data_IF_938501340309
#
_entry.id   IF_938501340309
#
_cell.length_a   1.000
_cell.length_b   1.000
_cell.length_c   1.000
_cell.angle_alpha   90.00
_cell.angle_beta   90.00
_cell.angle_gamma   90.00
#
_symmetry.space_group_name_H-M   'P 1'
#
loop_
_entity.id
_entity.type
_entity.pdbx_description
1 polymer ?
#
# COMPACT_ATOMS: atom_id res chain seq x y z
N UNK A 1 4.21 -0.05 16.63
CA UNK A 1 3.04 0.14 16.38
C UNK A 1 3.21 -0.05 14.52
N UNK A 2 3.00 -1.32 14.21
CA UNK A 2 2.78 -1.49 12.57
C UNK A 2 1.24 -1.08 11.72
N UNK A 3 1.75 -0.34 10.99
CA UNK A 3 0.60 0.41 10.11
C UNK A 3 0.75 -0.79 8.74
N UNK A 4 -0.19 -1.21 8.39
CA UNK A 4 -0.26 -2.66 7.82
C UNK A 4 -2.02 -1.57 6.24
N UNK A 5 -0.94 -1.52 5.31
CA UNK A 5 -1.99 -0.85 3.82
C UNK A 5 -2.11 -1.87 3.20
N UNK A 6 -3.34 -2.14 2.82
CA UNK A 6 -4.16 -3.13 1.78
C UNK A 6 -5.16 -2.41 0.99
N UNK A 7 -4.36 -2.20 -0.06
CA UNK A 7 -5.14 -1.97 -1.39
C UNK A 7 -5.83 -2.69 -2.38
N UNK A 8 -6.91 -2.62 -3.04
CA UNK A 8 -7.54 -3.02 -4.26
C UNK A 8 -7.71 -2.08 -5.38
N UNK A 9 -6.43 -2.32 -5.83
CA UNK A 9 -6.22 -1.50 -7.42
C UNK A 9 -7.01 -2.20 -8.75
N UNK A 10 -7.40 -1.21 -9.62
CA UNK A 10 -8.36 -2.01 -10.55
C UNK A 10 -7.54 -2.61 -11.27
N UNK A 11 -7.67 -3.74 -11.39
CA UNK A 11 -6.87 -5.34 -12.29
C UNK A 11 -6.59 -4.79 -13.62
N UNK A 12 -7.32 -4.04 -14.65
CA UNK A 12 -7.26 -3.47 -15.70
C UNK A 12 -5.95 -2.92 -16.42
N UNK A 13 -5.55 -1.76 -14.82
CA UNK A 13 -4.70 -0.68 -15.12
C UNK A 13 -3.56 -1.11 -13.72
N UNK A 14 -3.60 -2.18 -13.42
CA UNK A 14 -2.72 -3.12 -12.24
C UNK A 14 -0.98 -2.98 -13.26
N UNK A 15 -0.90 -3.05 -13.98
CA UNK A 15 0.48 -3.57 -14.59
C UNK A 15 1.00 -1.72 -14.80
N UNK A 16 0.16 -1.45 -15.15
CA UNK A 16 0.87 0.01 -15.46
C UNK A 16 0.99 0.70 -13.61
N UNK A 17 0.05 0.42 -12.76
CA UNK A 17 0.59 0.58 -11.39
C UNK A 17 1.40 -0.21 -10.80
N UNK A 18 2.16 -1.57 -11.26
CA UNK A 18 3.11 -2.18 -10.56
C UNK A 18 4.49 -1.88 -11.04
N UNK A 19 4.44 -0.96 -12.21
CA UNK A 19 5.58 -0.41 -13.13
C UNK A 19 6.03 0.69 -12.16
N UNK A 20 4.65 1.77 -12.18
CA UNK A 20 5.03 2.94 -11.24
C UNK A 20 5.22 2.92 -10.03
N UNK A 21 4.84 1.66 -9.30
CA UNK A 21 4.94 1.41 -7.87
C UNK A 21 7.10 0.58 -7.59
N UNK A 22 7.04 -0.11 -8.60
CA UNK A 22 8.32 -0.63 -8.68
C UNK A 22 9.41 0.48 -8.95
N UNK A 23 9.09 1.28 -9.94
CA UNK A 23 10.23 1.98 -10.07
C UNK A 23 10.33 3.56 -9.57
N UNK A 24 9.42 3.99 -8.72
CA UNK A 24 9.40 4.94 -8.38
C UNK A 24 8.60 5.23 -7.06
N UNK A 25 7.73 4.71 -6.54
CA UNK A 25 7.15 4.95 -5.69
C UNK A 25 7.17 4.53 -4.36
N UNK A 26 7.89 2.57 -4.35
CA UNK A 26 8.57 1.77 -3.43
C UNK A 26 9.46 2.21 -2.91
N UNK A 27 10.36 2.78 -3.78
CA UNK A 27 11.93 3.37 -3.77
C UNK A 27 12.28 4.65 -2.94
N UNK A 28 11.15 5.26 -3.02
CA UNK A 28 11.18 6.48 -2.54
C UNK A 28 10.30 6.41 -0.97
N UNK A 29 9.15 5.52 -0.96
CA UNK A 29 8.39 5.15 0.56
C UNK A 29 9.65 4.77 1.48
N UNK A 30 10.73 3.74 1.04
CA UNK A 30 11.43 3.18 1.50
C UNK A 30 12.99 3.98 1.91
N UNK A 31 12.92 4.93 1.47
CA UNK A 31 14.19 5.70 1.37
C UNK A 31 13.75 6.72 2.65
N UNK A 32 12.27 7.11 3.02
CA UNK A 32 11.92 8.21 3.12
C UNK A 32 10.93 8.28 4.70
N UNK A 33 10.77 6.45 4.71
CA UNK A 33 10.00 5.86 5.62
C UNK A 33 10.61 4.62 6.40
N UNK A 34 10.39 3.86 7.29
CA UNK A 34 10.42 3.08 8.09
C UNK A 34 9.73 1.84 7.75
N UNK A 35 9.33 1.28 5.89
CA UNK A 35 8.75 0.30 5.40
C UNK A 35 9.18 -0.74 5.83
N UNK A 36 8.46 -1.83 6.75
CA UNK A 36 8.91 -2.85 6.58
C UNK A 36 8.91 -3.54 5.21
N UNK A 37 8.18 -3.76 4.37
CA UNK A 37 8.18 -4.08 3.20
C UNK A 37 6.93 -3.63 2.13
N UNK A 38 6.94 -3.93 1.40
CA UNK A 38 6.14 -3.64 -0.12
C UNK A 38 5.90 -5.02 -0.97
N UNK A 39 4.52 -5.07 -0.98
CA UNK A 39 3.91 -6.63 -1.78
C UNK A 39 3.21 -6.32 -2.87
N UNK A 40 3.32 -6.40 -3.63
CA UNK A 40 2.46 -6.65 -5.56
C UNK A 40 2.02 -8.13 -5.63
N UNK A 41 0.30 -8.01 -5.93
CA UNK A 41 0.07 -8.83 -6.30
C UNK A 41 1.06 -10.23 -7.72
N UNK A 42 1.01 -11.45 -7.20
CA UNK A 42 1.83 -11.56 -8.56
C UNK A 42 0.70 -12.59 -9.76
N UNK A 43 -0.41 -12.22 -9.82
CA UNK A 43 -1.43 -13.05 -10.14
C UNK A 43 -2.49 -14.87 -9.99
N UNK A 44 -1.30 -15.16 -9.15
CA UNK A 44 -1.46 -16.48 -8.58
C UNK A 44 -3.10 -16.56 -7.87
N UNK A 45 -4.02 -17.55 -8.05
CA UNK A 45 -5.51 -17.27 -7.40
C UNK A 45 -5.33 -17.09 -5.79
N UNK A 46 -5.56 -16.45 -5.13
CA UNK A 46 -5.90 -17.19 -3.23
C UNK A 46 -6.65 -18.40 -2.87
N UNK A 47 -6.13 -18.08 -1.64
CA UNK A 47 -6.18 -19.51 -1.13
C UNK A 47 -7.13 -19.01 0.00
N UNK A 48 -8.61 -19.28 -0.40
CA UNK A 48 -9.48 -18.91 0.69
C UNK A 48 -10.12 -20.30 1.98
N UNK A 49 -9.30 -20.26 2.90
CA UNK A 49 -9.93 -21.55 3.84
C UNK A 49 -10.14 -21.44 5.13
N UNK A 50 -10.82 -22.22 5.76
CA UNK A 50 -11.58 -21.85 7.18
C UNK A 50 -12.73 -22.78 7.44
N UNK A 51 -13.56 -22.33 8.40
CA UNK A 51 -14.54 -23.07 8.69
C UNK A 51 -16.09 -22.40 8.18
N UNK A 52 -15.81 -21.34 7.80
CA UNK A 52 -16.91 -20.34 7.23
C UNK A 52 -16.30 -19.15 5.98
N UNK A 53 -15.52 -19.28 5.10
CA UNK A 53 -14.90 -18.47 4.03
C UNK A 53 -15.58 -17.56 3.58
N UNK A 54 -15.50 -16.10 3.53
CA UNK A 54 -16.30 -15.47 2.57
C UNK A 54 -15.22 -14.50 1.74
N UNK A 55 -15.66 -14.61 0.42
CA UNK A 55 -14.57 -13.41 -0.48
C UNK A 55 -15.00 -12.20 -0.63
N UNK A 56 -14.02 -11.50 0.01
CA UNK A 56 -14.36 -9.86 0.07
C UNK A 56 -14.57 -9.15 -1.67
N UNK A 57 -15.68 -8.71 -1.56
CA UNK A 57 -16.15 -8.04 -3.14
C UNK A 57 -14.97 -7.43 -4.06
N UNK A 58 -13.86 -7.10 -3.86
CA UNK A 58 -12.89 -7.10 -4.90
C UNK A 58 -12.03 -8.31 -4.46
N UNK A 59 -12.28 -9.20 -4.07
CA UNK A 59 -10.90 -9.97 -3.79
C UNK A 59 -10.08 -9.71 -3.08
N UNK A 60 -8.78 -10.60 -2.52
CA UNK A 60 -7.70 -10.12 -2.02
C UNK A 60 -6.75 -8.77 -2.53
N UNK A 61 -6.86 -8.11 -1.16
CA UNK A 61 -5.70 -6.75 -1.51
C UNK A 61 -4.52 -7.23 -2.34
N UNK A 62 -4.42 -6.59 -4.08
CA UNK A 62 -3.66 -6.83 -4.57
C UNK A 62 -2.27 -5.63 -5.05
N UNK A 63 -2.31 -4.98 -3.58
CA UNK A 63 -1.16 -3.91 -3.03
C UNK A 63 -0.98 -4.42 -1.35
N UNK A 64 -0.06 -4.32 -1.22
CA UNK A 64 0.11 -4.70 0.86
C UNK A 64 1.63 -4.01 1.17
N UNK A 65 1.21 -2.90 1.81
CA UNK A 65 2.56 -2.37 2.13
C UNK A 65 2.61 -2.00 4.15
N UNK A 66 3.69 -2.19 4.31
CA UNK A 66 3.70 -2.33 6.04
C UNK A 66 4.53 -1.45 6.17
N UNK A 67 4.38 -0.33 7.48
CA UNK A 67 5.44 0.75 8.05
C UNK A 67 4.79 0.83 9.50
N UNK A 68 6.20 0.84 9.64
CA UNK A 68 6.87 0.57 11.19
C UNK A 68 6.48 2.20 12.07
N UNK A 69 5.65 2.47 12.82
CA UNK A 69 5.82 3.49 13.50
C UNK A 69 6.03 3.56 15.05
N UNK A 70 6.80 4.44 15.31
CA UNK A 70 7.07 4.49 16.52
C UNK A 70 5.72 4.88 17.83
N UNK A 71 4.90 5.79 17.40
CA UNK A 71 3.55 6.33 17.87
C UNK A 71 2.76 6.74 17.22
N UNK A 72 1.29 7.50 17.47
CA UNK A 72 0.23 7.64 16.12
C UNK A 72 0.89 9.07 16.09
N UNK A 73 1.43 9.61 17.37
CA UNK A 73 2.23 11.16 16.65
C UNK A 73 3.30 11.11 15.87
N UNK A 74 4.20 10.38 15.89
CA UNK A 74 5.20 10.43 15.28
C UNK A 74 4.87 9.76 13.26
N UNK A 75 3.63 9.08 13.38
CA UNK A 75 3.11 8.47 12.28
C UNK A 75 2.38 9.70 11.30
N UNK A 76 1.79 10.55 12.27
CA UNK A 76 1.03 11.46 11.83
C UNK A 76 2.16 12.67 11.26
N UNK A 77 3.08 13.15 12.05
CA UNK A 77 4.37 13.97 11.28
C UNK A 77 4.84 13.31 10.08
N UNK A 78 5.68 12.09 10.44
CA UNK A 78 5.78 11.17 8.74
C UNK A 78 4.75 11.42 7.38
N UNK A 79 3.44 11.04 8.55
CA UNK A 79 2.97 11.23 7.03
C UNK A 79 2.74 12.56 6.58
N UNK A 80 2.55 13.61 6.91
CA UNK A 80 2.63 15.00 6.48
C UNK A 80 4.34 15.21 5.94
N UNK A 81 5.40 15.19 6.27
CA UNK A 81 6.60 15.58 6.42
C UNK A 81 6.66 14.69 4.76
N UNK A 82 6.29 13.33 4.74
CA UNK A 82 6.63 12.18 3.17
C UNK A 82 5.67 12.87 2.14
N UNK A 83 4.30 12.84 2.83
CA UNK A 83 3.44 13.11 1.25
C UNK A 83 2.80 14.19 0.99
N UNK A 84 3.26 15.44 2.22
CA UNK A 84 3.02 16.66 1.43
C UNK A 84 4.13 17.23 0.81
N UNK A 85 5.24 16.43 0.88
CA UNK A 85 6.66 16.90 0.34
C UNK A 85 6.46 16.94 -1.07
N UNK A 86 7.72 17.86 -1.40
CA UNK A 86 7.54 17.91 -3.13
C UNK A 86 7.78 16.87 -3.78
N UNK A 87 8.78 15.77 -2.62
CA UNK A 87 9.50 14.65 -3.42
C UNK A 87 8.02 13.32 -4.38
N UNK A 88 7.22 13.24 -3.03
CA UNK A 88 6.14 12.36 -2.76
C UNK A 88 5.34 13.43 -4.30
N UNK A 89 4.82 14.37 -3.71
CA UNK A 89 3.64 15.02 -5.03
C UNK A 89 4.54 14.88 -6.10
N UNK A 90 5.46 14.81 -6.69
CA UNK A 90 6.23 14.50 -7.81
C UNK A 90 5.99 13.29 -8.66
N UNK A 91 6.07 12.35 -7.49
CA UNK A 91 6.10 10.51 -7.88
C UNK A 91 4.50 10.73 -7.70
N UNK A 92 3.78 11.08 -7.53
CA UNK A 92 2.25 10.76 -7.41
C UNK A 92 2.13 11.44 -8.57
N UNK A 93 2.45 12.74 -8.84
CA UNK A 93 1.60 13.54 -10.48
C UNK A 93 2.44 12.28 -11.76
N UNK A 94 2.68 11.30 -11.61
CA UNK A 94 3.01 9.98 -12.33
C UNK A 94 2.19 9.06 -11.99
N UNK A 95 1.06 9.01 -11.06
CA UNK A 95 0.45 8.04 -11.00
C UNK A 95 -0.41 7.76 -11.97
N UNK A 96 -0.73 6.78 -12.56
CA UNK A 96 -1.59 5.92 -13.96
C UNK A 96 -2.86 6.68 -13.57
N UNK A 97 -3.02 6.23 -12.70
CA UNK A 97 -4.72 6.24 -11.92
C UNK A 97 -5.03 6.43 -10.69
N UNK A 98 -5.25 7.47 -10.22
CA UNK A 98 -5.86 7.73 -9.18
C UNK A 98 -7.43 7.34 -8.23
N UNK A 99 -8.34 7.20 -9.63
CA UNK A 99 -9.38 6.43 -9.28
C UNK A 99 -9.62 5.10 -9.51
N UNK A 100 -8.38 4.56 -9.66
CA UNK A 100 -7.72 2.88 -10.10
C UNK A 100 -8.10 2.40 -8.03
N UNK A 101 -8.14 2.87 -7.22
CA UNK A 101 -8.12 2.74 -6.18
C UNK A 101 -9.52 2.03 -6.02
N UNK A 102 -10.16 0.90 -6.15
CA UNK A 102 -11.11 0.78 -5.34
C UNK A 102 -11.75 0.26 -3.78
N UNK A 103 -10.72 0.43 -3.42
CA UNK A 103 -10.77 0.01 -1.92
C UNK A 103 -8.96 0.31 -1.89
N UNK A 104 -9.25 0.86 -0.23
CA UNK A 104 -7.98 1.22 0.53
C UNK A 104 -8.26 0.73 2.37
N UNK A 105 -7.39 0.13 2.82
CA UNK A 105 -7.84 -0.26 4.02
C UNK A 105 -6.26 -0.23 5.19
N UNK A 106 -6.07 0.74 5.88
CA UNK A 106 -4.69 0.87 6.86
C UNK A 106 -5.74 0.15 7.79
N UNK A 107 -4.68 -1.14 8.59
CA UNK A 107 -5.22 -1.52 9.69
C UNK A 107 -3.79 -1.37 10.54
N UNK A 108 -3.79 -1.47 12.06
CA UNK A 108 -2.82 -0.74 12.96
C UNK A 108 -2.45 -2.42 13.95
N UNK A 109 -1.34 -2.53 14.08
CA UNK A 109 -1.28 -3.78 14.85
C UNK A 109 -0.06 -3.79 15.52
N UNK A 110 0.39 -4.30 16.52
CA UNK A 110 1.43 -4.70 17.40
C UNK A 110 2.12 -6.25 17.02
N UNK A 111 3.40 -5.88 16.92
CA UNK A 111 4.14 -7.37 16.31
C UNK A 111 4.74 -7.96 18.02
N UNK A 112 4.55 -9.23 17.72
CA UNK A 112 4.21 -10.28 19.30
C UNK A 112 5.23 -11.13 19.49
#
# INVERSE_FOLDING_TARGET
>A
MFEIRCYHYDPAKFDDYKKWAIDEAAPFLKANLNVVGFWLDNGNAIELTGSDPTPQKHGAANVTWIINWDSKEHRAKGFKEVFEGEGWQDIWSRHPDAHGYLQMEARFAEEV
#
